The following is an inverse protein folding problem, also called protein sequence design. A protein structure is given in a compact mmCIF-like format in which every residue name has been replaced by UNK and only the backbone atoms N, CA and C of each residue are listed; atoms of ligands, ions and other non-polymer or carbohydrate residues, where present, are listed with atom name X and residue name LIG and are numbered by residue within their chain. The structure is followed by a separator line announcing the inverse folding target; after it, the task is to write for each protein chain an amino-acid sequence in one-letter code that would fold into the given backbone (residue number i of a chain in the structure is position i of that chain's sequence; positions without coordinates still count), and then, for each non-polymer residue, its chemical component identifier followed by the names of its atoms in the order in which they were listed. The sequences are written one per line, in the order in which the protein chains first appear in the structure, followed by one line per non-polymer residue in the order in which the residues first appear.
data_IF_281157398903
#
_entry.id   IF_281157398903
#
_cell.length_a   1.000
_cell.length_b   1.000
_cell.length_c   1.000
_cell.angle_alpha   90.00
_cell.angle_beta   90.00
_cell.angle_gamma   90.00
#
_symmetry.space_group_name_H-M   'P 1'
#
loop_
_entity.id
_entity.type
_entity.pdbx_description
1 polymer ?
#
# COMPACT_ATOMS: atom_id res chain seq x y z
N UNK A 1 -15.19 17.08 10.46
CA UNK A 1 -14.71 16.71 10.35
C UNK A 1 -14.56 15.62 10.16
N UNK A 2 -14.20 15.02 9.44
CA UNK A 2 -14.18 14.37 9.62
C UNK A 2 -13.47 14.06 9.42
N UNK A 3 -12.96 13.58 9.71
CA UNK A 3 -12.19 13.25 9.36
C UNK A 3 -11.99 11.99 9.58
N UNK A 4 -12.21 11.59 9.02
CA UNK A 4 -11.62 11.20 8.66
C UNK A 4 -10.89 9.59 9.12
N UNK A 5 -10.78 10.21 9.51
CA UNK A 5 -10.38 9.15 10.23
C UNK A 5 -10.31 8.13 9.75
N UNK A 6 -10.01 7.91 8.72
CA UNK A 6 -10.30 6.93 8.20
C UNK A 6 -9.01 5.84 7.94
N UNK A 7 -8.25 6.19 8.09
CA UNK A 7 -6.97 5.30 7.64
C UNK A 7 -5.88 5.24 8.82
N UNK A 8 -5.86 3.98 9.43
CA UNK A 8 -4.80 5.04 10.82
C UNK A 8 -2.88 5.05 10.07
N UNK A 9 -2.73 4.99 8.76
CA UNK A 9 -1.81 5.80 8.35
C UNK A 9 -1.38 6.94 7.34
N UNK A 10 -2.66 7.15 7.66
CA UNK A 10 -2.66 8.88 7.00
C UNK A 10 -2.40 9.83 8.34
N UNK A 11 -1.24 10.82 7.35
CA UNK A 11 -0.71 12.11 7.91
C UNK A 11 -0.93 13.34 7.29
N UNK A 12 -1.31 14.59 8.02
CA UNK A 12 -1.03 15.47 6.72
C UNK A 12 0.61 15.85 6.69
N UNK A 13 1.05 15.55 7.69
CA UNK A 13 2.87 15.70 7.71
C UNK A 13 3.28 14.70 7.42
N UNK A 14 4.63 13.71 6.49
CA UNK A 14 5.50 13.00 6.00
C UNK A 14 6.18 12.36 7.74
N UNK A 15 6.39 11.23 7.69
CA UNK A 15 7.28 10.91 8.46
C UNK A 15 8.62 10.84 7.98
N UNK A 16 9.30 11.77 8.80
CA UNK A 16 10.67 11.94 8.09
C UNK A 16 11.77 11.16 9.09
N UNK A 17 11.22 10.45 10.50
CA UNK A 17 11.84 9.13 10.78
C UNK A 17 11.09 8.24 10.84
N UNK A 18 12.25 6.84 10.90
CA UNK A 18 11.57 5.77 11.34
C UNK A 18 10.70 5.78 12.90
N UNK A 19 9.05 5.88 12.61
CA UNK A 19 8.33 5.66 13.51
C UNK A 19 7.41 4.61 13.70
N UNK A 20 7.82 3.88 15.26
CA UNK A 20 6.60 2.89 15.39
C UNK A 20 5.16 3.06 16.00
N UNK A 21 3.93 2.33 15.47
CA UNK A 21 3.36 2.73 15.86
C UNK A 21 2.52 1.12 15.84
N UNK A 22 0.83 1.25 16.82
CA UNK A 22 0.47 0.47 17.17
C UNK A 22 -0.88 0.27 16.30
N UNK A 23 -1.07 -0.45 15.16
CA UNK A 23 -2.59 0.15 14.51
C UNK A 23 -2.75 -0.94 14.81
N UNK A 24 -4.50 -0.99 14.25
CA UNK A 24 -5.63 -2.04 13.86
C UNK A 24 -5.52 -2.30 12.96
N UNK A 25 -6.29 -3.59 12.24
CA UNK A 25 -6.31 -3.68 10.74
C UNK A 25 -7.44 -3.04 10.09
N UNK A 26 -6.87 -2.57 9.00
CA UNK A 26 -7.63 -2.50 8.12
C UNK A 26 -8.06 -3.05 7.06
N UNK A 27 -9.42 -2.79 6.73
CA UNK A 27 -10.27 -3.54 5.38
C UNK A 27 -9.81 -3.35 4.47
N UNK A 28 -9.46 -3.83 3.44
CA UNK A 28 -9.47 -3.57 1.73
C UNK A 28 -9.70 -4.48 0.50
N UNK A 29 -9.56 -3.99 -0.40
CA UNK A 29 -10.01 -4.50 -1.45
C UNK A 29 -9.07 -4.37 -2.26
N UNK A 30 -8.72 -5.59 -3.11
CA UNK A 30 -7.57 -6.04 -4.00
C UNK A 30 -7.30 -6.66 -4.84
N UNK A 31 -6.66 -6.31 -5.88
CA UNK A 31 -6.30 -7.28 -6.90
C UNK A 31 -4.97 -7.92 -5.98
N UNK A 32 -4.86 -9.57 -5.74
CA UNK A 32 -4.05 -10.67 -5.56
C UNK A 32 -3.22 -10.86 -6.86
N UNK A 33 -1.75 -10.73 -6.79
CA UNK A 33 -1.21 -11.24 -8.00
C UNK A 33 0.25 -12.23 -7.33
N UNK A 34 0.01 -13.61 -8.02
CA UNK A 34 1.18 -14.34 -7.59
C UNK A 34 2.16 -14.65 -8.40
N UNK A 35 2.96 -14.64 -8.61
CA UNK A 35 4.79 -14.87 -9.49
C UNK A 35 4.32 -14.25 -10.77
N UNK A 36 4.19 -13.11 -10.33
CA UNK A 36 3.79 -11.58 -11.00
C UNK A 36 5.03 -11.45 -11.69
N UNK A 37 5.78 -11.03 -13.11
CA UNK A 37 6.57 -10.67 -13.29
C UNK A 37 6.94 -9.05 -12.81
N UNK A 38 8.10 -8.66 -12.23
CA UNK A 38 8.62 -7.44 -12.06
C UNK A 38 8.25 -6.47 -13.28
N UNK A 39 8.58 -7.29 -14.49
CA UNK A 39 8.25 -5.84 -15.51
C UNK A 39 6.80 -5.64 -15.78
N UNK A 40 5.96 -6.10 -15.14
CA UNK A 40 4.60 -6.11 -15.29
C UNK A 40 3.94 -5.29 -14.51
N UNK A 41 4.71 -4.87 -13.49
CA UNK A 41 4.06 -4.15 -12.15
C UNK A 41 3.17 -2.55 -12.92
N UNK A 42 3.92 -2.04 -13.17
CA UNK A 42 2.92 -1.10 -14.09
C UNK A 42 1.57 -1.45 -14.80
N UNK A 43 1.24 -2.26 -15.65
CA UNK A 43 0.42 -2.71 -15.86
C UNK A 43 -0.81 -3.56 -14.85
N UNK A 44 -0.07 -4.16 -14.00
CA UNK A 44 -0.68 -4.46 -12.73
C UNK A 44 -1.67 -3.49 -11.72
N UNK A 45 -0.81 -2.29 -11.63
CA UNK A 45 -1.48 -0.93 -11.00
C UNK A 45 -2.15 -0.65 -12.28
N UNK A 46 -2.37 0.06 -13.28
CA UNK A 46 -3.02 0.36 -13.78
C UNK A 46 -4.46 -0.29 -13.95
N UNK A 47 -4.55 -1.29 -14.24
CA UNK A 47 -5.45 -2.45 -14.83
C UNK A 47 -6.35 -2.56 -13.44
N UNK A 48 -5.36 -2.32 -12.30
CA UNK A 48 -6.37 -2.41 -11.07
C UNK A 48 -6.92 -1.67 -10.83
N UNK A 49 -6.35 -0.22 -10.94
CA UNK A 49 -7.32 0.71 -10.35
C UNK A 49 -8.05 0.74 -11.43
N UNK A 50 -7.85 0.65 -12.54
CA UNK A 50 -9.02 1.14 -13.67
C UNK A 50 -10.37 0.21 -13.05
N UNK A 51 -10.10 -0.97 -13.09
CA UNK A 51 -11.94 -1.90 -12.24
C UNK A 51 -11.80 -1.80 -10.93
N UNK A 52 -11.25 -0.97 -10.48
CA UNK A 52 -11.28 -0.85 -8.22
C UNK A 52 -12.21 0.19 -8.05
N UNK A 53 -11.93 1.48 -8.96
CA UNK A 53 -12.69 2.45 -8.43
C UNK A 53 -14.42 2.48 -8.90
N UNK A 54 -14.46 1.99 -10.52
CA UNK A 54 -16.56 1.49 -10.32
C UNK A 54 -16.84 0.44 -9.58
N UNK A 55 -15.65 -0.47 -9.04
CA UNK A 55 -16.15 -1.64 -8.71
C UNK A 55 -16.70 -1.24 -7.25
N UNK A 56 -15.73 -0.18 -6.61
CA UNK A 56 -15.97 0.58 -5.09
C UNK A 56 -17.87 0.82 -5.37
N UNK A 57 -17.86 1.78 -6.04
CA UNK A 57 -19.01 2.47 -6.41
C UNK A 57 -20.05 1.44 -6.55
N UNK A 58 -20.01 0.25 -6.97
CA UNK A 58 -21.09 -0.33 -7.50
C UNK A 58 -21.07 -1.19 -5.93
N UNK A 59 -20.30 -1.90 -5.21
CA UNK A 59 -20.67 -2.36 -3.79
C UNK A 59 -21.12 -1.32 -2.74
N UNK A 60 -21.00 0.11 -2.86
CA UNK A 60 -21.20 1.01 -1.61
C UNK A 60 -20.02 1.16 -0.90
N UNK A 61 -19.11 0.74 -1.66
CA UNK A 61 -17.35 0.81 -0.46
C UNK A 61 -17.26 2.35 -0.63
N UNK A 62 -16.63 3.04 0.58
CA UNK A 62 -16.02 3.67 0.13
C UNK A 62 -14.15 4.09 0.78
N UNK A 63 -13.56 4.56 -0.43
CA UNK A 63 -11.82 4.11 0.05
C UNK A 63 -11.88 5.05 1.18
N UNK A 64 -10.90 4.71 2.15
CA UNK A 64 -10.69 5.26 3.34
C UNK A 64 -9.23 5.72 3.70
N UNK A 65 -8.50 5.96 2.73
CA UNK A 65 -6.88 6.37 2.63
C UNK A 65 -6.63 6.18 1.37
N UNK A 66 -5.79 6.02 1.23
CA UNK A 66 -4.28 6.06 -0.07
C UNK A 66 -4.37 4.86 -0.84
N UNK A 67 -4.07 4.67 -2.21
CA UNK A 67 -3.70 3.42 -2.41
C UNK A 67 -2.60 2.69 -2.00
N UNK A 68 -2.32 1.36 -2.25
CA UNK A 68 -1.33 0.97 -1.86
C UNK A 68 -1.04 -0.71 -2.57
N UNK A 69 0.66 -1.25 -2.20
CA UNK A 69 0.95 -2.58 -2.73
C UNK A 69 1.30 -3.35 -1.43
N UNK A 70 1.24 -3.84 -1.51
CA UNK A 70 1.09 -5.00 0.09
C UNK A 70 2.11 -6.47 -0.68
N UNK A 71 3.46 -6.64 -0.20
CA UNK A 71 4.06 -7.71 -0.26
C UNK A 71 4.20 -8.93 0.90
N UNK A 72 4.39 -9.99 0.29
CA UNK A 72 3.44 -11.34 0.71
C UNK A 72 4.71 -12.06 1.17
N UNK A 73 5.70 -11.56 0.24
CA UNK A 73 7.21 -12.03 0.32
C UNK A 73 8.48 -11.52 -0.17
N UNK A 74 9.26 -11.19 0.24
CA UNK A 74 10.72 -10.64 -0.72
C UNK A 74 10.64 -10.77 -1.88
N UNK A 75 10.65 -9.64 -2.79
CA UNK A 75 10.70 -9.54 -4.47
C UNK A 75 11.73 -10.13 -4.76
N UNK A 76 11.80 -10.45 -6.08
CA UNK A 76 12.94 -11.21 -7.05
C UNK A 76 12.72 -10.67 -8.53
N UNK A 77 12.92 -11.59 -9.29
CA UNK A 77 12.16 -11.61 -10.47
C UNK A 77 10.91 -11.30 -11.01
N UNK A 78 10.29 -11.71 -10.05
CA UNK A 78 8.80 -11.83 -9.66
C UNK A 78 8.27 -11.34 -8.35
N UNK A 79 7.05 -10.94 -8.27
CA UNK A 79 6.46 -10.31 -6.53
C UNK A 79 4.79 -11.44 -6.40
N UNK A 80 4.56 -11.73 -5.23
CA UNK A 80 3.65 -11.70 -5.19
C UNK A 80 3.09 -10.62 -3.85
N UNK A 81 1.58 -10.23 -4.52
CA UNK A 81 1.27 -8.85 -3.71
C UNK A 81 -0.10 -8.71 -3.98
N UNK A 82 -0.36 -7.71 -3.07
CA UNK A 82 -2.11 -7.63 -3.35
C UNK A 82 -1.77 -5.65 -3.61
N UNK A 83 -2.53 -5.14 -4.19
CA UNK A 83 -2.70 -4.03 -4.94
C UNK A 83 -4.42 -3.28 -4.99
N UNK A 84 -4.49 -2.54 -4.33
CA UNK A 84 -6.05 -2.07 -3.67
C UNK A 84 -6.08 -1.15 -2.94
N UNK A 85 -6.97 -0.51 -2.46
CA UNK A 85 -7.20 0.62 -1.37
C UNK A 85 -8.17 -0.20 -0.39
N UNK A 86 -7.88 1.03 0.91
CA UNK A 86 -8.58 0.62 2.14
C UNK A 86 -10.06 1.17 2.14
N UNK A 87 -10.88 0.37 2.71
CA UNK A 87 -12.03 0.90 2.25
C UNK A 87 -12.95 0.35 3.88
N UNK A 88 -13.83 1.79 3.76
CA UNK A 88 -14.91 1.48 5.01
C UNK A 88 -15.48 0.49 5.73
N UNK A 89 -15.03 -0.72 5.01
CA UNK A 89 -15.91 -1.93 5.52
C UNK A 89 -15.56 -3.25 4.69
N UNK A 90 -15.45 -4.27 5.05
CA UNK A 90 -15.30 -5.68 4.21
C UNK A 90 -16.15 -5.81 3.34
N UNK A 91 -15.22 -5.82 2.06
CA UNK A 91 -16.17 -6.90 1.18
C UNK A 91 -16.66 -8.24 1.45
N UNK A 92 -17.96 -8.55 0.72
CA UNK A 92 -18.55 -9.76 1.18
C UNK A 92 -17.92 -10.63 0.45
N UNK A 93 -17.47 -10.45 -0.72
CA UNK A 93 -17.25 -11.44 -2.01
C UNK A 93 -16.93 -11.34 -2.98
N UNK A 94 -15.71 -12.04 -3.62
CA UNK A 94 -15.07 -11.42 -4.42
C UNK A 94 -16.03 -11.24 -5.59
N UNK A 95 -15.64 -10.18 -6.36
CA UNK A 95 -16.19 -9.69 -7.54
C UNK A 95 -15.26 -9.61 -9.03
N UNK A 96 -15.81 -10.14 -9.93
CA UNK A 96 -15.09 -9.97 -11.08
C UNK A 96 -15.46 -8.66 -11.80
N UNK A 97 -14.42 -7.60 -12.01
CA UNK A 97 -14.61 -6.28 -12.68
C UNK A 97 -14.43 -6.38 -14.25
N UNK A 98 -14.05 -5.25 -14.37
CA UNK A 98 -13.72 -4.96 -16.14
C UNK A 98 -12.32 -6.00 -16.13
N UNK A 99 -12.31 -6.08 -17.48
CA UNK A 99 -11.00 -6.87 -18.15
C UNK A 99 -10.68 -8.10 -17.30
N UNK A 100 -11.86 -8.78 -16.89
CA UNK A 100 -11.47 -10.25 -16.26
C UNK A 100 -11.00 -10.14 -14.74
N UNK A 101 -10.68 -9.42 -14.50
CA UNK A 101 -9.83 -8.71 -12.83
C UNK A 101 -10.95 -9.39 -11.56
N UNK A 102 -10.38 -9.98 -11.03
CA UNK A 102 -11.15 -10.12 -9.86
C UNK A 102 -10.41 -9.83 -8.41
N UNK A 103 -11.52 -8.98 -7.79
CA UNK A 103 -10.98 -8.08 -6.67
C UNK A 103 -11.59 -8.78 -5.19
N UNK A 104 -10.89 -8.82 -4.61
CA UNK A 104 -10.94 -10.06 -2.70
C UNK A 104 -10.82 -9.04 -1.62
N UNK A 105 -11.76 -9.40 -0.88
CA UNK A 105 -11.61 -8.66 0.51
C UNK A 105 -10.14 -9.03 1.02
N UNK A 106 -9.51 -7.77 2.04
CA UNK A 106 -8.50 -8.66 2.13
C UNK A 106 -8.19 -7.66 3.50
N UNK A 107 -6.97 -7.55 3.67
CA UNK A 107 -6.88 -6.40 5.00
C UNK A 107 -5.44 -5.94 4.89
N UNK A 108 -4.92 -4.50 5.42
CA UNK A 108 -3.79 -4.41 5.74
C UNK A 108 -3.20 -4.83 7.64
N UNK A 109 -2.57 -5.87 8.03
CA UNK A 109 -2.07 -6.32 9.05
C UNK A 109 -1.95 -5.21 10.00
N UNK A 110 -3.18 -5.59 11.39
CA UNK A 110 -3.04 -4.71 12.45
C UNK A 110 -1.59 -5.32 13.39
N UNK A 111 -1.35 -4.63 14.15
CA UNK A 111 0.12 -4.96 14.99
C UNK A 111 0.75 -3.40 15.17
N UNK A 112 2.21 -3.88 15.73
CA UNK A 112 3.38 -3.20 16.10
C UNK A 112 3.71 -3.08 14.20
N UNK A 113 4.01 -1.77 13.75
CA UNK A 113 4.83 -1.66 12.84
C UNK A 113 5.53 -0.29 12.58
N UNK A 114 6.49 -0.74 11.83
CA UNK A 114 7.13 1.01 11.67
C UNK A 114 7.53 1.39 10.15
N UNK A 115 6.73 2.62 10.45
CA UNK A 115 6.40 3.14 8.72
C UNK A 115 7.91 4.61 8.65
N UNK A 116 8.01 4.91 7.51
CA UNK A 116 8.59 6.38 6.95
C UNK A 116 8.01 6.58 5.96
N UNK A 117 8.63 7.79 5.86
CA UNK A 117 8.48 8.16 4.70
C UNK A 117 9.45 8.72 3.17
N UNK A 118 9.07 8.40 2.04
CA UNK A 118 9.85 8.40 1.39
C UNK A 118 9.49 10.06 0.26
N UNK A 119 10.42 10.47 0.32
CA UNK A 119 9.95 12.18 -0.46
C UNK A 119 10.93 12.13 -1.96
N UNK A 120 10.06 11.68 -2.73
CA UNK A 120 11.00 11.68 -4.39
C UNK A 120 10.24 10.94 -5.08
N UNK A 121 11.00 10.77 -6.38
CA UNK A 121 10.50 9.97 -7.26
C UNK A 121 10.64 8.31 -7.41
N UNK A 122 9.48 7.55 -7.81
CA UNK A 122 9.62 6.04 -7.23
C UNK A 122 11.04 5.34 -7.92
N UNK A 123 11.91 6.14 -8.05
CA UNK A 123 13.01 5.11 -8.96
C UNK A 123 14.17 5.41 -7.87
N UNK A 124 14.09 6.11 -6.51
CA UNK A 124 14.37 5.76 -5.47
C UNK A 124 13.84 5.28 -4.10
N UNK A 125 12.67 5.09 -4.53
CA UNK A 125 12.12 3.50 -3.79
C UNK A 125 12.67 2.44 -3.13
N UNK A 126 13.93 1.90 -4.61
CA UNK A 126 14.96 0.73 -3.86
C UNK A 126 15.55 1.03 -2.65
N UNK A 127 16.42 2.28 -2.80
CA UNK A 127 17.27 2.99 -1.85
C UNK A 127 16.74 3.21 -0.37
N UNK A 128 15.52 3.53 -0.62
CA UNK A 128 14.75 4.07 0.67
C UNK A 128 14.07 2.60 1.61
N UNK A 129 13.93 1.84 0.74
CA UNK A 129 13.65 0.81 1.33
C UNK A 129 15.01 -0.49 2.28
N UNK A 130 15.92 -0.05 1.51
CA UNK A 130 17.08 -0.55 2.17
C UNK A 130 17.79 0.22 3.26
N UNK A 131 17.95 1.92 3.17
CA UNK A 131 17.92 2.68 4.47
C UNK A 131 16.53 2.35 5.47
N UNK A 132 15.68 2.04 5.03
CA UNK A 132 14.50 1.80 6.00
C UNK A 132 14.66 0.69 6.73
N UNK A 133 15.33 -0.33 6.45
CA UNK A 133 15.43 -1.72 6.76
C UNK A 133 16.59 -1.90 7.94
N UNK A 134 17.60 -1.21 7.30
CA UNK A 134 18.50 -0.70 8.23
C UNK A 134 18.24 -0.05 9.10
N UNK A 135 17.45 1.06 9.25
CA UNK A 135 16.99 1.52 10.34
C UNK A 135 16.09 1.23 11.59
N UNK A 136 15.43 0.22 11.18
CA UNK A 136 14.33 -0.33 11.92
C UNK A 136 14.95 -1.16 12.54
N UNK A 137 16.32 -2.37 12.04
CA UNK A 137 17.16 -3.20 12.99
C UNK A 137 17.93 -2.65 13.75
N UNK A 138 18.46 -1.14 13.42
CA UNK A 138 19.06 -0.46 14.21
C UNK A 138 18.52 0.02 15.27
N UNK A 139 17.19 0.29 15.58
CA UNK A 139 16.11 0.59 16.30
C UNK A 139 15.92 -0.84 17.27
N UNK A 140 16.52 -1.39 17.28
CA UNK A 140 16.40 -2.83 17.95
C UNK A 140 15.18 -4.01 17.37
N UNK A 141 14.02 -3.28 16.40
CA UNK A 141 13.06 -4.10 15.90
C UNK A 141 13.12 -4.98 14.44
N UNK A 142 13.08 -6.23 14.55
CA UNK A 142 12.91 -6.92 13.72
C UNK A 142 11.75 -7.04 12.55
N UNK A 143 12.20 -6.36 11.54
CA UNK A 143 11.02 -6.92 10.45
C UNK A 143 10.47 -7.78 10.18
N UNK A 144 9.46 -7.94 9.23
CA UNK A 144 8.65 -9.22 9.46
C UNK A 144 7.68 -8.94 8.14
N UNK A 145 7.10 -9.88 7.61
CA UNK A 145 6.58 -10.14 6.52
C UNK A 145 5.01 -9.62 7.20
N UNK A 146 3.94 -9.15 5.87
CA UNK A 146 4.43 -8.45 5.12
C UNK A 146 4.67 -7.28 5.09
N UNK A 147 5.04 -6.52 4.25
CA UNK A 147 5.54 -5.23 4.02
C UNK A 147 5.07 -4.03 2.54
N UNK A 148 4.69 -3.41 2.72
CA UNK A 148 3.83 -2.72 1.96
C UNK A 148 4.20 -0.91 1.64
N UNK A 149 4.12 -0.49 1.03
CA UNK A 149 4.18 1.10 0.40
C UNK A 149 2.40 1.22 -0.20
N UNK A 150 2.53 2.89 0.73
CA UNK A 150 1.49 3.47 0.92
C UNK A 150 1.89 5.01 -0.37
N UNK A 151 0.87 4.88 -1.38
CA UNK A 151 0.62 5.93 -2.53
C UNK A 151 0.24 7.49 -1.86
N UNK A 152 1.11 7.50 -1.68
CA UNK A 152 -0.14 9.13 -0.92
C UNK A 152 -0.09 10.33 -2.00
N UNK A 153 0.78 10.37 -2.27
CA UNK A 153 0.82 11.26 -3.70
C UNK A 153 0.10 10.57 -4.80
N UNK A 154 -0.58 10.62 -5.73
CA UNK A 154 -1.41 10.25 -6.63
C UNK A 154 -0.49 10.52 -7.77
N UNK A 155 0.15 9.46 -8.93
CA UNK A 155 1.00 10.00 -9.90
C UNK A 155 0.23 10.81 -11.06
N UNK A 156 0.80 11.88 -11.33
CA UNK A 156 0.26 12.59 -12.39
C UNK A 156 1.35 13.06 -13.48
N UNK A 157 0.83 13.44 -14.50
CA UNK A 157 2.21 13.90 -15.60
C UNK A 157 3.11 15.05 -14.91
N UNK A 158 2.15 16.00 -14.17
CA UNK A 158 2.06 17.49 -13.76
C UNK A 158 2.99 17.42 -12.76
N UNK A 159 2.89 16.16 -11.54
CA UNK A 159 3.70 16.55 -10.53
C UNK A 159 5.03 16.58 -10.67
N UNK A 160 5.73 17.40 -9.88
CA UNK A 160 6.70 17.30 -9.93
C UNK A 160 7.62 16.25 -8.38
N UNK A 161 8.13 15.48 -9.29
CA UNK A 161 8.58 14.16 -8.80
C UNK A 161 9.47 14.48 -6.72
N UNK A 162 9.98 15.45 -6.60
CA UNK A 162 10.03 16.25 -5.68
C UNK A 162 9.33 15.94 -4.81
N UNK A 163 8.09 16.50 -4.89
CA UNK A 163 6.80 16.37 -4.06
C UNK A 163 6.26 15.77 -3.85
N UNK A 164 6.40 14.22 -4.32
CA UNK A 164 5.81 13.17 -4.08
C UNK A 164 5.95 12.19 -2.78
N UNK A 165 4.93 11.79 -2.67
CA UNK A 165 5.38 11.03 -1.12
C UNK A 165 4.83 9.54 -1.18
N UNK A 166 5.65 8.45 -0.94
CA UNK A 166 4.95 7.47 -0.16
C UNK A 166 6.01 6.86 0.88
N UNK A 167 4.51 6.41 1.59
CA UNK A 167 4.96 5.65 2.94
C UNK A 167 5.35 4.46 3.24
N UNK A 168 6.62 3.74 3.39
CA UNK A 168 7.05 2.76 3.68
C UNK A 168 6.60 1.59 5.16
N UNK A 169 6.10 0.69 4.97
CA UNK A 169 5.73 0.24 6.22
C UNK A 169 6.06 -0.99 6.38
N UNK A 170 6.89 -1.71 7.63
CA UNK A 170 6.47 -3.44 7.42
C UNK A 170 6.17 -3.20 8.71
N UNK A 171 5.58 -4.39 8.93
CA UNK A 171 5.14 -5.35 10.33
C UNK A 171 6.40 -5.45 11.24
N UNK A 172 6.30 -5.79 12.19
CA UNK A 172 7.47 -6.23 13.10
C UNK A 172 7.22 -7.51 13.96
N UNK A 173 8.19 -8.56 13.64
CA UNK A 173 8.27 -9.24 14.47
C UNK A 173 7.44 -9.11 16.08
#
# INVERSE_FOLDING_TARGET
MTQNASSPYYLAAPYLEVTILEVPPVATVVQAVTDSPMTSMSEVFDSTFSALIPALGTQGLQPVGPAFSLHTRMPSDTVDMEVGLPVDRPLGEPVTAGAGITLTPSELPGGRIAIVSHLGAYDGLGDAWGAFMQAVAEAGYQPALPFWEIYVTEPSPDQDPASMRTDLVTLLA
#
